data_IF_295761420899
#
_entry.id   IF_295761420899
#
_cell.length_a   1.000
_cell.length_b   1.000
_cell.length_c   1.000
_cell.angle_alpha   90.00
_cell.angle_beta   90.00
_cell.angle_gamma   90.00
#
_symmetry.space_group_name_H-M   'P 1'
#
loop_
_entity.id
_entity.type
_entity.pdbx_description
1 polymer ?
#
# COMPACT_ATOMS: atom_id res chain seq x y z
N UNK A 1 -15.05 -12.22 25.15
CA UNK A 1 -15.54 -11.32 24.64
C UNK A 1 -16.41 -10.23 25.28
N UNK A 2 -15.44 -8.85 25.03
CA UNK A 2 -15.84 -8.00 25.99
C UNK A 2 -17.03 -7.22 24.95
N UNK A 3 -17.79 -7.04 25.00
CA UNK A 3 -19.22 -6.41 24.46
C UNK A 3 -19.05 -4.79 25.40
N UNK A 4 -17.78 -3.81 24.51
CA UNK A 4 -18.19 -2.63 25.14
C UNK A 4 -19.43 -2.10 24.33
N UNK A 5 -19.89 -0.93 25.15
CA UNK A 5 -20.88 -0.64 24.19
C UNK A 5 -20.17 0.28 22.83
N UNK A 6 -21.31 0.13 21.90
CA UNK A 6 -20.98 0.97 20.62
C UNK A 6 -21.18 2.45 21.13
N UNK A 7 -20.35 3.15 21.45
CA UNK A 7 -20.30 4.95 21.49
C UNK A 7 -19.85 4.99 20.39
N UNK A 8 -21.15 6.36 19.60
CA UNK A 8 -20.66 7.11 18.64
C UNK A 8 -21.80 6.96 17.07
N UNK A 9 -21.57 7.66 16.52
CA UNK A 9 -22.15 6.75 15.03
C UNK A 9 -22.07 6.21 14.11
N UNK A 10 -22.71 5.37 13.48
CA UNK A 10 -21.99 4.57 12.90
C UNK A 10 -21.38 4.79 11.54
N UNK A 11 -19.97 3.21 11.39
CA UNK A 11 -19.42 3.80 10.60
C UNK A 11 -19.98 3.81 8.99
N UNK A 12 -19.56 4.32 7.98
CA UNK A 12 -20.15 4.32 6.65
C UNK A 12 -19.71 3.75 5.49
N UNK A 13 -18.12 2.61 6.42
CA UNK A 13 -17.65 1.67 5.58
C UNK A 13 -17.34 0.86 5.94
N UNK A 14 -17.26 -0.28 6.07
CA UNK A 14 -16.06 -1.74 6.40
C UNK A 14 -16.15 -2.51 5.44
N UNK A 15 -14.81 -3.07 5.95
CA UNK A 15 -14.46 -4.31 4.98
C UNK A 15 -15.30 -6.07 5.66
N UNK A 16 -16.12 -5.94 6.77
CA UNK A 16 -16.54 -6.83 7.18
C UNK A 16 -17.78 -7.23 5.88
N UNK A 17 -18.12 -8.54 6.15
CA UNK A 17 -19.78 -8.71 5.58
C UNK A 17 -20.24 -8.00 6.25
N UNK A 18 -21.50 -8.30 5.34
CA UNK A 18 -22.92 -6.90 5.72
C UNK A 18 -24.07 -7.64 5.62
N UNK A 19 -25.38 -6.79 6.14
CA UNK A 19 -26.47 -7.85 5.57
C UNK A 19 -27.08 -6.33 5.24
N UNK A 20 -28.42 -6.38 3.92
CA UNK A 20 -28.64 -5.38 3.55
C UNK A 20 -30.80 -5.71 3.39
N UNK A 21 -30.92 -4.76 2.77
CA UNK A 21 -32.41 -4.64 2.53
C UNK A 21 -32.92 -4.05 1.51
N UNK A 22 -33.45 -3.99 0.68
CA UNK A 22 -34.16 -3.49 -0.65
C UNK A 22 -35.04 -2.69 -0.08
N UNK A 23 -34.92 -1.04 0.14
CA UNK A 23 -35.45 -0.16 0.32
C UNK A 23 -36.72 0.56 -1.19
N UNK A 24 -37.74 0.83 -1.29
CA UNK A 24 -38.42 0.95 -2.48
C UNK A 24 -39.29 2.31 -2.52
N UNK A 25 -39.70 2.79 -2.78
CA UNK A 25 -40.43 4.06 -3.76
C UNK A 25 -41.58 3.69 -4.23
N UNK A 26 -42.88 3.40 -4.37
CA UNK A 26 -43.83 3.29 -4.86
C UNK A 26 -43.64 2.28 -5.71
N UNK A 27 -43.25 1.13 -5.28
CA UNK A 27 -42.64 -0.13 -6.20
C UNK A 27 -40.69 -0.22 -6.62
N UNK A 28 -40.23 0.79 -7.00
CA UNK A 28 -39.33 0.84 -7.51
C UNK A 28 -38.28 0.73 -6.28
N UNK A 29 -37.08 0.27 -6.91
CA UNK A 29 -35.82 0.03 -5.59
C UNK A 29 -35.12 1.60 -5.77
N UNK A 30 -34.62 2.18 -4.73
CA UNK A 30 -34.35 3.40 -4.83
C UNK A 30 -32.91 3.30 -4.13
N UNK A 31 -32.64 2.06 -3.10
CA UNK A 31 -31.43 1.88 -2.91
C UNK A 31 -31.28 0.56 -2.13
N UNK A 32 -30.00 0.37 -0.99
CA UNK A 32 -30.39 -0.48 0.03
C UNK A 32 -29.85 0.00 1.14
N UNK A 33 -30.30 -0.17 1.95
CA UNK A 33 -30.31 -0.03 3.87
C UNK A 33 -29.40 -1.16 4.44
N UNK A 34 -28.04 -0.79 5.04
CA UNK A 34 -27.00 -2.18 4.94
C UNK A 34 -26.84 -1.83 6.29
N UNK A 35 -25.95 -3.02 7.30
CA UNK A 35 -25.54 -2.96 8.38
C UNK A 35 -24.28 -4.11 8.44
N UNK A 36 -22.94 -4.04 8.61
CA UNK A 36 -21.76 -4.99 9.23
C UNK A 36 -22.76 -5.92 9.97
N UNK A 37 -22.14 -7.41 9.56
CA UNK A 37 -22.41 -7.93 10.47
C UNK A 37 -21.69 -8.26 11.68
N UNK A 38 -20.35 -7.93 11.61
CA UNK A 38 -19.53 -7.59 12.90
C UNK A 38 -19.37 -6.19 13.06
N UNK A 39 -19.34 -5.36 14.35
CA UNK A 39 -18.46 -4.08 14.15
C UNK A 39 -19.46 -3.03 14.76
N UNK A 40 -19.45 -1.97 14.12
CA UNK A 40 -20.42 -0.69 14.08
C UNK A 40 -20.46 0.16 12.70
N UNK A 41 -21.05 -0.68 11.66
CA UNK A 41 -21.60 0.25 10.51
C UNK A 41 -22.30 -0.19 9.62
N UNK A 42 -23.18 0.88 9.49
CA UNK A 42 -24.65 0.48 8.91
C UNK A 42 -24.51 2.31 7.88
N UNK A 43 -25.56 2.33 6.83
CA UNK A 43 -25.55 2.89 5.61
C UNK A 43 -26.51 2.76 4.81
N UNK A 44 -26.89 3.80 3.70
CA UNK A 44 -27.66 3.99 2.65
C UNK A 44 -26.93 3.60 1.16
N UNK A 45 -26.77 2.91 0.60
CA UNK A 45 -26.31 2.99 -1.06
C UNK A 45 -27.54 3.19 -2.06
N UNK A 46 -27.41 4.33 -2.63
CA UNK A 46 -28.26 4.22 -3.25
C UNK A 46 -28.10 4.25 -4.62
N UNK A 47 -29.42 3.74 -5.61
CA UNK A 47 -29.57 2.81 -6.31
C UNK A 47 -29.31 4.20 -7.65
N UNK A 48 -28.00 4.28 -8.59
CA UNK A 48 -27.52 5.51 -9.02
C UNK A 48 -28.76 5.82 -10.39
N UNK A 49 -29.19 4.97 -11.16
CA UNK A 49 -29.80 4.50 -12.52
C UNK A 49 -30.94 5.42 -11.84
N UNK A 50 -31.78 5.11 -10.88
CA UNK A 50 -33.37 5.26 -10.58
C UNK A 50 -33.43 7.28 -10.10
N UNK A 51 -32.17 7.36 -9.75
CA UNK A 51 -32.39 9.05 -8.71
C UNK A 51 -30.99 9.93 -9.72
N UNK A 52 -32.10 10.98 -10.27
CA UNK A 52 -30.90 12.35 -10.97
C UNK A 52 -30.26 12.98 -10.19
N UNK A 53 -29.48 12.93 -9.92
CA UNK A 53 -28.49 13.45 -8.43
C UNK A 53 -29.18 13.75 -7.40
N UNK A 54 -30.75 13.48 -6.94
CA UNK A 54 -31.43 13.67 -5.81
C UNK A 54 -30.69 12.56 -4.75
N UNK A 55 -30.57 13.78 -2.89
CA UNK A 55 -30.11 12.63 -2.48
C UNK A 55 -30.90 12.82 -1.26
N UNK A 56 -32.13 13.12 -0.95
CA UNK A 56 -33.31 13.43 -0.16
C UNK A 56 -33.33 11.92 0.34
N UNK A 57 -33.04 10.75 -0.24
CA UNK A 57 -33.02 9.55 0.24
C UNK A 57 -32.15 9.33 1.25
N UNK A 58 -30.56 9.68 0.62
CA UNK A 58 -29.68 9.55 0.91
C UNK A 58 -29.80 10.00 2.56
N UNK A 59 -30.10 11.14 2.59
CA UNK A 59 -30.12 12.18 4.08
C UNK A 59 -30.85 11.75 4.57
N UNK A 60 -31.82 10.92 4.34
CA UNK A 60 -33.69 10.99 5.35
C UNK A 60 -32.80 9.01 5.94
N UNK A 61 -31.95 8.61 5.38
CA UNK A 61 -31.98 7.21 5.70
C UNK A 61 -30.81 7.40 6.81
N UNK A 62 -29.69 8.43 6.48
CA UNK A 62 -28.60 8.38 7.33
C UNK A 62 -29.00 9.04 8.53
N UNK A 63 -29.82 10.43 8.34
CA UNK A 63 -30.48 10.81 9.89
C UNK A 63 -31.44 9.49 10.63
N UNK A 64 -32.19 8.29 9.65
CA UNK A 64 -32.58 7.75 10.88
C UNK A 64 -31.66 6.28 11.93
N UNK A 65 -30.53 6.42 10.50
CA UNK A 65 -30.01 5.66 11.30
C UNK A 65 -28.61 6.83 12.50
N UNK A 66 -28.48 7.92 12.35
CA UNK A 66 -27.88 8.86 13.67
C UNK A 66 -28.77 8.49 14.50
N UNK A 67 -30.13 8.66 14.25
CA UNK A 67 -31.17 8.92 15.41
C UNK A 67 -31.19 7.43 16.40
N UNK A 68 -30.85 6.23 15.63
CA UNK A 68 -30.57 4.67 16.24
C UNK A 68 -29.52 4.76 16.83
N UNK A 69 -28.71 4.86 16.59
CA UNK A 69 -26.77 4.84 16.93
C UNK A 69 -26.95 5.75 18.09
N UNK A 70 -27.58 7.05 18.36
CA UNK A 70 -27.78 7.94 19.27
C UNK A 70 -28.96 7.50 20.73
N UNK A 71 -29.71 6.11 20.26
CA UNK A 71 -30.57 5.21 21.10
C UNK A 71 -29.59 4.32 21.21
N UNK A 72 -28.36 3.91 21.23
CA UNK A 72 -27.19 2.45 21.01
C UNK A 72 -27.99 1.50 20.28
N UNK A 73 -28.33 1.39 19.52
CA UNK A 73 -28.93 0.24 19.18
C UNK A 73 -27.88 -0.44 18.05
N UNK A 74 -27.86 -1.66 18.28
CA UNK A 74 -27.44 -2.48 17.07
C UNK A 74 -27.28 -2.11 15.75
N UNK A 75 -26.59 -2.04 15.18
CA UNK A 75 -26.77 -1.66 13.35
C UNK A 75 -27.79 -2.70 12.80
N UNK A 76 -27.33 -4.36 13.00
CA UNK A 76 -28.41 -4.82 12.34
C UNK A 76 -30.19 -4.74 12.79
N UNK A 77 -29.78 -4.18 14.59
CA UNK A 77 -31.40 -3.83 14.64
C UNK A 77 -31.63 -2.59 13.83
N UNK A 78 -30.91 -1.32 14.20
CA UNK A 78 -31.22 -0.22 13.45
C UNK A 78 -31.99 -0.47 11.71
N UNK A 79 -31.23 -1.25 11.60
CA UNK A 79 -32.05 -1.50 9.82
C UNK A 79 -33.12 -2.65 9.71
N UNK A 80 -33.11 -3.89 10.84
CA UNK A 80 -34.24 -4.11 10.88
C UNK A 80 -35.62 -3.65 11.35
N UNK A 81 -35.60 -2.92 12.22
CA UNK A 81 -36.85 -2.19 12.46
C UNK A 81 -37.77 -1.67 11.58
N UNK A 82 -37.40 -1.20 10.69
CA UNK A 82 -37.64 -0.78 9.20
C UNK A 82 -38.41 -1.58 8.43
N UNK A 83 -38.63 -3.24 8.70
CA UNK A 83 -39.16 -4.03 7.90
C UNK A 83 -40.66 -4.04 8.04
N UNK A 84 -41.37 -3.55 7.13
CA UNK A 84 -43.04 -3.29 7.46
C UNK A 84 -43.41 -1.96 7.89
N UNK A 85 -42.52 -1.05 8.29
CA UNK A 85 -42.36 0.10 8.15
C UNK A 85 -43.42 1.01 7.54
N UNK A 86 -44.27 2.13 7.44
CA UNK A 86 -45.10 1.94 6.17
C UNK A 86 -44.43 3.34 5.46
N UNK A 87 -44.46 3.19 3.89
CA UNK A 87 -43.55 3.39 3.19
C UNK A 87 -43.94 5.06 3.38
N UNK A 88 -42.75 6.15 3.52
CA UNK A 88 -42.11 7.19 3.50
C UNK A 88 -42.23 7.88 2.64
N UNK A 89 -42.76 9.29 1.83
CA UNK A 89 -42.59 9.40 0.36
C UNK A 89 -40.72 9.88 0.32
N UNK A 90 -40.38 10.27 2.01
CA UNK A 90 -38.90 11.15 1.57
C UNK A 90 -37.65 9.94 1.17
N UNK A 91 -38.05 8.83 1.50
CA UNK A 91 -37.28 7.39 2.20
C UNK A 91 -37.61 6.36 1.98
N UNK A 92 -38.77 5.93 0.64
CA UNK A 92 -39.42 4.91 0.42
C UNK A 92 -39.75 4.27 1.73
N UNK A 93 -39.84 3.06 1.45
CA UNK A 93 -40.38 1.84 2.43
C UNK A 93 -39.88 0.07 2.19
N UNK A 94 -39.56 -0.49 3.41
CA UNK A 94 -38.96 -1.83 3.31
C UNK A 94 -40.36 -2.66 3.42
N UNK A 95 -40.62 -3.37 2.75
CA UNK A 95 -42.25 -4.54 2.63
C UNK A 95 -41.94 -5.59 4.04
N UNK A 96 -43.31 -5.62 4.58
CA UNK A 96 -43.55 -6.28 5.14
C UNK A 96 -42.74 -7.90 5.12
N UNK A 97 -42.21 -8.72 5.92
CA UNK A 97 -41.55 -10.34 5.90
C UNK A 97 -40.53 -9.82 4.47
N UNK A 98 -39.75 -8.67 4.56
CA UNK A 98 -38.35 -9.27 3.63
C UNK A 98 -37.76 -9.80 4.76
N UNK A 99 -36.35 -10.50 3.93
CA UNK A 99 -35.54 -10.97 4.82
C UNK A 99 -34.51 -10.34 4.78
N UNK A 100 -33.13 -10.55 5.52
CA UNK A 100 -31.69 -9.97 5.32
C UNK A 100 -31.04 -10.84 4.61
N UNK A 101 -30.54 -9.97 3.38
CA UNK A 101 -29.67 -10.41 2.85
C UNK A 101 -28.44 -10.28 3.11
N UNK A 102 -27.46 -11.59 2.48
CA UNK A 102 -26.03 -10.98 3.31
C UNK A 102 -24.89 -10.95 1.93
N UNK A 103 -24.32 -9.65 1.75
CA UNK A 103 -22.82 -10.17 0.93
C UNK A 103 -21.45 -10.13 1.87
N UNK A 104 -20.72 -10.84 0.63
CA UNK A 104 -19.51 -10.62 1.48
C UNK A 104 -18.80 -9.42 2.02
N UNK A 105 -18.76 -8.45 1.34
CA UNK A 105 -18.47 -6.82 1.98
C UNK A 105 -19.44 -5.97 1.05
N UNK A 106 -19.57 -4.45 1.14
CA UNK A 106 -20.40 -3.48 0.73
C UNK A 106 -19.69 -3.55 -1.01
N UNK A 107 -18.93 -3.95 -1.61
CA UNK A 107 -18.54 -3.93 -2.80
C UNK A 107 -19.33 -4.92 -3.56
N UNK A 108 -19.51 -5.84 -3.03
CA UNK A 108 -20.35 -7.06 -3.63
C UNK A 108 -21.38 -6.47 -3.72
N UNK A 109 -22.52 -5.80 -2.71
CA UNK A 109 -23.44 -5.27 -2.40
C UNK A 109 -23.67 -4.03 -3.43
N UNK A 110 -22.43 -3.23 -3.55
CA UNK A 110 -22.61 -2.01 -4.08
C UNK A 110 -22.29 -2.25 -5.92
N UNK A 111 -22.20 -3.76 -6.58
CA UNK A 111 -21.95 -4.09 -7.61
C UNK A 111 -23.44 -4.57 -7.57
N UNK A 112 -24.12 -4.94 -7.06
CA UNK A 112 -25.19 -5.60 -7.65
C UNK A 112 -26.39 -4.52 -7.49
N UNK A 113 -26.20 -3.30 -6.54
CA UNK A 113 -26.92 -2.38 -6.56
C UNK A 113 -26.78 -1.48 -8.04
N UNK A 114 -25.55 -1.46 -8.31
CA UNK A 114 -25.16 -0.25 -9.05
C UNK A 114 -24.23 -0.88 -10.21
N UNK A 115 -24.87 -1.89 -11.40
CA UNK A 115 -23.77 -3.49 -12.22
C UNK A 115 -23.64 -2.28 -13.08
N UNK A 116 -23.66 -1.34 -13.74
CA UNK A 116 -23.30 0.12 -14.74
C UNK A 116 -22.92 0.89 -13.98
N UNK A 117 -22.44 1.15 -12.35
CA UNK A 117 -21.88 2.21 -11.65
C UNK A 117 -20.70 2.35 -11.83
N UNK A 118 -20.10 3.54 -11.08
CA UNK A 118 -18.29 3.30 -10.86
C UNK A 118 -18.09 2.53 -9.34
N UNK A 119 -16.90 1.83 -9.84
CA UNK A 119 -16.67 1.05 -8.70
C UNK A 119 -16.72 2.17 -7.12
N UNK A 120 -17.21 1.44 -6.11
CA UNK A 120 -17.66 2.07 -4.30
C UNK A 120 -16.36 2.92 -3.93
N UNK A 121 -15.19 2.06 -4.76
CA UNK A 121 -13.95 2.53 -3.88
C UNK A 121 -12.98 1.90 -2.56
N UNK A 122 -11.87 2.29 -2.44
CA UNK A 122 -10.78 1.33 -1.51
C UNK A 122 -11.56 1.82 0.13
N UNK A 123 -12.10 2.86 -0.10
CA UNK A 123 -13.01 3.68 1.23
C UNK A 123 -11.65 4.28 1.96
N UNK A 124 -11.94 4.37 3.56
CA UNK A 124 -10.98 4.76 4.56
C UNK A 124 -9.92 4.08 4.31
N UNK A 125 -7.97 4.81 5.00
CA UNK A 125 -7.44 4.13 4.97
C UNK A 125 -8.04 2.84 6.58
N UNK A 126 -8.52 3.39 7.16
CA UNK A 126 -8.67 2.54 7.93
C UNK A 126 -9.62 2.08 8.24
N UNK A 127 -10.07 0.57 8.33
CA UNK A 127 -11.37 0.35 8.65
C UNK A 127 -11.45 -0.53 9.67
N UNK A 128 -12.78 -0.57 10.55
CA UNK A 128 -12.76 -1.82 11.20
C UNK A 128 -11.49 -2.10 12.19
N UNK A 129 -10.93 -0.93 12.56
CA UNK A 129 -9.45 -1.00 13.22
C UNK A 129 -8.47 -1.90 12.30
N UNK A 130 -8.50 -2.06 11.19
CA UNK A 130 -7.30 -2.65 10.41
C UNK A 130 -7.35 -2.08 9.02
N UNK A 131 -5.84 -1.73 8.44
CA UNK A 131 -5.16 -1.32 7.00
C UNK A 131 -5.65 -1.96 6.23
N UNK A 132 -5.89 -1.84 4.90
CA UNK A 132 -6.35 -2.67 3.69
C UNK A 132 -5.58 -4.50 3.71
N UNK A 133 -4.34 -4.25 4.28
CA UNK A 133 -3.53 -5.46 3.82
C UNK A 133 -4.09 -6.46 5.53
N UNK A 134 -4.92 -5.24 5.93
CA UNK A 134 -5.64 -6.77 7.40
C UNK A 134 -4.14 -6.69 8.49
N UNK A 135 -3.71 -5.67 8.31
CA UNK A 135 -2.44 -5.39 9.65
C UNK A 135 -3.41 -4.21 10.61
N UNK A 136 -3.42 -4.95 12.05
CA UNK A 136 -4.06 -4.26 12.72
C UNK A 136 -3.65 -2.52 13.29
N UNK A 137 -4.10 -1.52 13.31
CA UNK A 137 -3.27 -0.72 13.52
C UNK A 137 -3.70 -0.36 15.10
N UNK A 138 -4.06 -0.94 16.23
CA UNK A 138 -3.80 -1.56 17.33
C UNK A 138 -2.45 -2.54 17.36
N UNK A 139 -1.33 -1.83 17.73
CA UNK A 139 -0.05 -2.60 17.63
C UNK A 139 0.13 -3.35 18.73
N UNK A 140 -0.71 -3.21 19.95
CA UNK A 140 -1.08 -4.82 20.88
C UNK A 140 -1.45 -6.03 20.03
N UNK A 141 -2.42 -5.53 19.26
CA UNK A 141 -2.85 -6.85 18.55
C UNK A 141 -1.88 -7.50 17.22
N UNK A 142 -0.58 -6.85 17.67
CA UNK A 142 0.54 -7.55 16.38
C UNK A 142 0.64 -6.76 15.41
N UNK A 143 1.20 -7.23 14.33
CA UNK A 143 1.65 -6.67 13.16
C UNK A 143 1.41 -7.06 11.92
N UNK A 144 0.22 -7.90 12.42
CA UNK A 144 -0.01 -8.62 10.95
C UNK A 144 0.87 -9.79 10.26
N UNK A 145 0.77 -10.17 9.09
CA UNK A 145 1.72 -10.85 8.42
C UNK A 145 2.95 -10.24 8.02
N UNK A 146 4.21 -10.88 9.01
CA UNK A 146 5.09 -10.29 8.27
C UNK A 146 5.92 -10.64 6.87
N UNK A 147 5.80 -9.87 5.81
CA UNK A 147 6.44 -10.26 4.99
C UNK A 147 8.12 -9.73 4.75
N UNK A 148 8.70 -10.68 4.33
CA UNK A 148 10.32 -9.87 4.05
C UNK A 148 10.18 -9.82 2.65
N UNK A 149 9.97 -8.30 2.02
CA UNK A 149 9.87 -7.79 0.61
C UNK A 149 11.67 -8.53 0.04
N UNK A 150 11.35 -9.33 -1.16
CA UNK A 150 11.80 -9.66 -1.80
C UNK A 150 13.10 -8.32 -2.00
N UNK A 151 14.93 -8.15 -2.12
CA UNK A 151 15.44 -7.15 -1.72
C UNK A 151 15.25 -7.00 -3.82
N UNK A 152 15.86 -5.32 -3.83
CA UNK A 152 15.39 -5.27 -5.31
C UNK A 152 16.25 -5.95 -6.19
N UNK A 153 16.29 -6.06 -7.46
CA UNK A 153 16.88 -6.80 -8.45
C UNK A 153 18.03 -5.84 -8.79
N UNK A 154 19.06 -6.66 -8.71
CA UNK A 154 20.12 -5.57 -8.93
C UNK A 154 21.70 -6.83 -9.23
N UNK A 155 22.71 -6.43 -9.85
CA UNK A 155 23.86 -7.79 -10.18
C UNK A 155 24.46 -8.47 -9.47
N UNK A 156 24.65 -9.63 -9.63
CA UNK A 156 25.55 -10.53 -8.44
C UNK A 156 27.06 -9.61 -7.75
N UNK A 157 26.81 -9.99 -6.43
CA UNK A 157 27.64 -8.97 -5.75
C UNK A 157 29.19 -9.80 -5.37
N UNK A 158 28.74 -10.76 -6.30
CA UNK A 158 30.81 -11.94 -5.93
C UNK A 158 30.87 -12.56 -7.40
N UNK A 159 32.06 -12.28 -8.20
CA UNK A 159 32.45 -13.17 -8.90
C UNK A 159 33.84 -13.35 -8.72
N UNK A 160 34.26 -14.71 -9.56
CA UNK A 160 35.91 -15.26 -9.45
C UNK A 160 36.77 -14.51 -10.96
N UNK A 161 35.93 -14.04 -11.47
CA UNK A 161 36.35 -13.33 -13.00
C UNK A 161 37.40 -11.90 -12.37
N UNK A 162 37.75 -11.51 -13.46
CA UNK A 162 38.59 -10.38 -13.62
C UNK A 162 37.49 -9.54 -13.72
N UNK A 163 37.67 -8.18 -12.60
CA UNK A 163 36.98 -6.83 -12.87
C UNK A 163 37.77 -5.47 -13.48
N UNK A 164 36.68 -5.12 -14.17
CA UNK A 164 36.83 -3.62 -13.91
C UNK A 164 36.58 -2.98 -12.82
N UNK A 165 37.13 -1.46 -12.59
CA UNK A 165 36.96 -0.38 -11.73
C UNK A 165 37.18 0.95 -11.29
N UNK A 166 36.79 0.89 -10.55
CA UNK A 166 36.65 2.61 -10.51
C UNK A 166 36.95 3.36 -8.97
N UNK A 167 37.94 4.25 -8.79
CA UNK A 167 37.90 4.63 -7.25
C UNK A 167 36.65 5.51 -7.06
N UNK A 168 36.24 5.43 -5.97
CA UNK A 168 35.17 6.06 -5.82
C UNK A 168 36.10 7.52 -4.55
N UNK A 169 36.36 8.45 -4.74
CA UNK A 169 36.92 9.66 -3.94
C UNK A 169 35.84 10.49 -3.55
N UNK A 170 36.51 10.92 -1.73
CA UNK A 170 36.06 12.05 -1.18
C UNK A 170 37.36 12.63 -1.00
N UNK A 171 36.69 14.27 -0.55
CA UNK A 171 38.17 15.08 -0.14
C UNK A 171 39.51 14.31 -0.45
N UNK A 172 39.76 13.93 -1.82
CA UNK A 172 41.13 13.22 -2.29
C UNK A 172 41.39 11.94 -1.94
N UNK A 173 40.40 11.38 -0.74
CA UNK A 173 40.95 9.97 -0.04
C UNK A 173 39.96 9.43 -0.95
N UNK A 174 40.60 7.90 -1.23
CA UNK A 174 39.57 6.74 -1.91
C UNK A 174 38.99 5.93 -0.82
N UNK A 175 37.89 5.69 -0.48
CA UNK A 175 37.00 5.46 0.36
C UNK A 175 36.37 3.53 -0.20
N UNK A 176 36.66 3.72 -1.65
CA UNK A 176 36.80 2.06 -1.97
C UNK A 176 36.44 1.66 -3.68
N UNK A 177 36.26 1.12 -4.11
CA UNK A 177 36.35 0.50 -5.78
C UNK A 177 34.96 0.44 -5.95
N UNK A 178 34.26 0.88 -6.83
CA UNK A 178 32.96 0.36 -7.83
C UNK A 178 33.69 -0.33 -8.68
N UNK A 179 32.85 -1.78 -8.60
CA UNK A 179 33.81 -2.78 -9.80
C UNK A 179 32.36 -3.70 -10.87
N UNK A 180 32.83 -4.07 -11.58
CA UNK A 180 32.12 -4.71 -12.63
C UNK A 180 33.13 -6.05 -13.04
N UNK A 181 32.31 -7.20 -13.31
CA UNK A 181 32.86 -8.73 -13.85
C UNK A 181 33.37 -8.00 -15.41
N UNK A 182 34.24 -8.08 -15.77
CA UNK A 182 34.49 -8.30 -17.30
C UNK A 182 33.99 -9.69 -18.08
N UNK A 183 33.25 -10.39 -17.11
CA UNK A 183 32.50 -11.95 -17.99
C UNK A 183 31.22 -11.95 -17.06
N UNK A 184 30.10 -11.91 -17.68
CA UNK A 184 28.84 -11.94 -16.81
C UNK A 184 28.40 -10.52 -16.21
N UNK A 185 27.66 -10.60 -15.56
CA UNK A 185 26.52 -9.59 -14.70
C UNK A 185 26.43 -9.66 -13.62
N UNK A 186 28.04 -9.03 -12.75
CA UNK A 186 28.44 -8.68 -11.54
C UNK A 186 28.65 -7.62 -11.11
N UNK A 187 28.13 -6.49 -10.32
CA UNK A 187 28.81 -5.60 -9.64
C UNK A 187 28.22 -5.10 -8.42
N UNK A 188 29.65 -4.75 -7.85
CA UNK A 188 29.23 -4.37 -6.51
C UNK A 188 29.96 -3.22 -6.29
N UNK A 189 30.10 -2.28 -5.09
CA UNK A 189 31.26 -1.28 -4.79
C UNK A 189 31.82 -2.73 -3.31
N UNK A 190 33.19 -2.58 -3.34
CA UNK A 190 33.99 -2.73 -2.58
C UNK A 190 34.29 -1.93 -1.53
N UNK A 191 34.58 -1.59 -0.22
CA UNK A 191 35.08 -0.66 0.79
C UNK A 191 36.66 -0.97 1.30
N UNK A 192 37.08 0.11 0.76
CA UNK A 192 38.65 0.15 1.24
C UNK A 192 38.64 0.30 2.65
N UNK A 193 39.63 -0.98 3.42
CA UNK A 193 39.72 -1.44 4.49
C UNK A 193 40.97 -0.19 5.30
N UNK A 194 41.54 0.51 4.74
CA UNK A 194 42.02 2.22 5.25
C UNK A 194 41.21 3.52 5.37
N UNK A 195 39.56 3.43 4.81
CA UNK A 195 38.80 4.41 4.91
C UNK A 195 37.81 3.97 5.80
N UNK A 196 38.24 3.15 6.53
CA UNK A 196 37.38 2.25 7.69
C UNK A 196 35.90 2.35 7.60
N UNK A 197 35.00 3.46 8.32
CA UNK A 197 33.27 3.87 8.47
C UNK A 197 33.37 4.36 7.49
N UNK A 198 34.03 5.35 7.03
CA UNK A 198 33.49 6.05 5.51
C UNK A 198 33.55 5.39 4.59
N UNK A 199 34.33 4.11 4.27
CA UNK A 199 34.29 3.66 2.96
C UNK A 199 32.97 2.42 3.26
N UNK A 200 32.65 2.24 4.62
CA UNK A 200 31.42 1.28 4.68
C UNK A 200 30.36 1.82 4.58
N UNK A 201 30.49 2.82 5.21
CA UNK A 201 28.90 4.11 4.82
C UNK A 201 28.57 4.49 3.47
N UNK A 202 29.67 4.47 2.83
CA UNK A 202 29.68 5.01 1.00
C UNK A 202 28.52 3.67 0.70
N UNK A 203 28.85 2.44 0.72
CA UNK A 203 28.43 1.18 0.47
C UNK A 203 27.36 1.15 -0.22
N UNK A 204 26.31 1.52 0.77
CA UNK A 204 24.57 1.68 0.52
C UNK A 204 23.97 2.44 -0.60
N UNK A 205 24.25 3.58 -0.41
CA UNK A 205 24.04 4.60 -1.26
C UNK A 205 24.46 4.26 -3.03
N UNK A 206 26.04 3.37 -3.24
CA UNK A 206 26.63 3.11 -4.46
C UNK A 206 26.00 2.07 -5.28
N UNK A 207 25.12 1.02 -3.56
CA UNK A 207 24.87 -0.55 -4.07
C UNK A 207 22.97 -0.01 -4.45
N UNK A 208 22.70 1.00 -4.33
CA UNK A 208 21.19 1.62 -4.42
C UNK A 208 21.41 2.21 -5.98
N UNK A 209 22.65 2.77 -6.71
CA UNK A 209 22.80 3.53 -7.51
C UNK A 209 23.11 2.68 -8.60
N UNK A 210 23.56 1.37 -8.26
CA UNK A 210 23.96 -0.16 -9.32
C UNK A 210 22.74 -0.71 -9.47
N UNK A 211 21.79 -0.81 -8.16
CA UNK A 211 20.46 -1.08 -8.48
C UNK A 211 19.52 -0.22 -9.17
N UNK A 212 19.50 0.62 -9.54
CA UNK A 212 18.74 1.83 -10.19
C UNK A 212 19.35 1.73 -11.85
N UNK A 213 20.87 1.48 -12.03
CA UNK A 213 20.98 1.22 -13.11
C UNK A 213 20.85 -0.29 -13.89
N UNK A 214 21.20 -1.28 -12.70
CA UNK A 214 20.03 -2.64 -13.58
C UNK A 214 19.02 -2.42 -13.44
N UNK A 215 18.04 -2.20 -12.82
CA UNK A 215 16.71 -1.96 -13.24
C UNK A 215 16.27 -0.87 -14.44
N UNK A 216 17.50 -0.37 -14.73
CA UNK A 216 16.95 0.25 -16.11
C UNK A 216 18.17 -0.65 -17.67
N UNK A 217 18.41 -1.61 -16.76
CA UNK A 217 18.93 -2.51 -18.08
C UNK A 217 20.02 -2.51 -18.28
N UNK A 218 21.05 -1.75 -17.67
CA UNK A 218 22.53 -1.18 -18.38
C UNK A 218 22.99 -2.55 -17.90
N UNK A 219 24.04 -3.15 -18.29
CA UNK A 219 25.43 -4.06 -18.12
C UNK A 219 26.24 -3.66 -16.97
N UNK A 220 26.41 -4.65 -15.97
CA UNK A 220 27.55 -4.48 -15.34
C UNK A 220 28.54 -2.74 -15.12
N UNK A 221 29.45 -3.06 -16.60
CA UNK A 221 30.21 -2.33 -16.60
C UNK A 221 29.74 -1.10 -17.10
N UNK A 222 28.78 -1.00 -17.91
CA UNK A 222 27.97 0.30 -18.04
C UNK A 222 27.71 1.14 -17.12
N UNK A 223 26.92 0.42 -16.31
CA UNK A 223 26.65 0.58 -14.89
C UNK A 223 27.41 1.64 -14.20
N UNK A 224 28.80 0.97 -13.71
CA UNK A 224 30.08 1.91 -13.21
C UNK A 224 30.63 2.83 -13.64
N UNK A 225 30.46 2.92 -15.16
CA UNK A 225 30.61 3.96 -16.03
C UNK A 225 29.74 5.46 -15.84
N UNK A 226 28.43 4.48 -15.91
CA UNK A 226 27.13 5.93 -15.35
C UNK A 226 27.29 6.20 -14.26
N UNK A 227 27.90 5.65 -13.39
CA UNK A 227 28.02 5.88 -11.69
C UNK A 227 28.78 7.09 -11.82
N UNK A 228 29.68 7.86 -13.12
CA UNK A 228 30.34 8.92 -12.89
C UNK A 228 30.04 10.29 -13.26
N UNK A 229 28.47 10.28 -13.57
CA UNK A 229 27.23 10.89 -14.19
C UNK A 229 27.23 11.65 -12.81
N UNK A 230 26.81 10.85 -11.66
CA UNK A 230 26.60 11.30 -10.59
C UNK A 230 27.34 12.59 -9.73
N UNK A 231 26.73 13.35 -9.08
CA UNK A 231 27.80 14.58 -8.03
C UNK A 231 28.44 13.91 -7.07
N UNK A 232 29.12 14.55 -6.44
CA UNK A 232 29.71 14.45 -4.70
C UNK A 232 28.56 13.85 -3.91
N UNK A 233 28.65 13.16 -3.23
CA UNK A 233 27.50 12.96 -2.13
C UNK A 233 28.11 13.10 -0.57
N UNK A 234 27.90 13.87 0.10
CA UNK A 234 28.41 13.41 1.58
C UNK A 234 28.69 12.69 2.32
N UNK A 235 28.40 11.84 2.21
CA UNK A 235 28.64 10.11 2.65
C UNK A 235 29.28 9.21 1.63
N UNK A 236 28.88 9.03 0.38
CA UNK A 236 29.31 8.43 -0.48
C UNK A 236 30.61 8.73 -1.19
N UNK A 237 30.94 9.91 -1.60
CA UNK A 237 31.79 10.88 -2.36
C UNK A 237 31.20 10.52 -3.74
N UNK A 238 32.29 10.24 -4.77
CA UNK A 238 32.28 10.67 -6.03
C UNK A 238 33.07 9.83 -6.70
N UNK A 239 32.68 8.80 -8.03
CA UNK A 239 33.77 8.88 -9.30
C UNK A 239 34.05 10.28 -9.81
N UNK A 240 35.47 9.86 -10.23
CA UNK A 240 35.61 11.46 -11.26
C UNK A 240 35.71 10.59 -12.52
N UNK A 241 34.81 11.85 -13.40
CA UNK A 241 34.18 11.85 -14.82
C UNK A 241 35.89 11.37 -15.56
N UNK A 242 36.50 11.78 -15.31
CA UNK A 242 38.15 11.44 -16.12
C UNK A 242 38.44 10.08 -15.37
N UNK A 243 38.45 9.67 -14.38
CA UNK A 243 38.82 8.47 -13.82
C UNK A 243 39.07 7.31 -14.59
N UNK A 244 40.55 6.56 -14.68
CA UNK A 244 40.69 5.80 -15.96
C UNK A 244 39.84 4.23 -15.42
N UNK A 245 38.98 3.76 -16.21
CA UNK A 245 38.30 2.07 -16.04
C UNK A 245 39.42 1.31 -15.93
N UNK A 246 40.04 0.77 -14.60
CA UNK A 246 41.09 0.02 -14.41
C UNK A 246 40.50 -1.22 -14.49
N UNK A 247 41.24 -2.46 -14.54
CA UNK A 247 41.55 -3.78 -14.93
C UNK A 247 42.35 -4.50 -13.46
N UNK A 248 41.49 -5.51 -12.43
CA UNK A 248 42.01 -6.09 -11.71
C UNK A 248 41.84 -7.41 -12.13
N UNK A 249 42.86 -8.75 -11.60
CA UNK A 249 42.40 -10.15 -12.15
C UNK A 249 41.23 -10.46 -11.36
N UNK A 250 40.97 -10.27 -10.32
CA UNK A 250 39.73 -10.71 -9.35
C UNK A 250 39.63 -9.53 -8.04
N UNK A 251 38.63 -10.05 -7.14
CA UNK A 251 38.06 -9.24 -6.17
C UNK A 251 39.14 -9.18 -5.06
N UNK A 252 39.94 -10.46 -4.86
CA UNK A 252 41.14 -10.58 -4.15
C UNK A 252 41.98 -9.19 -4.01
N UNK A 253 42.47 -9.27 -5.47
CA UNK A 253 43.43 -8.48 -6.01
C UNK A 253 43.27 -6.89 -5.82
N UNK A 254 41.90 -6.78 -6.14
CA UNK A 254 41.15 -5.04 -5.56
C UNK A 254 41.20 -5.01 -4.50
N UNK A 255 41.06 -5.90 -3.89
CA UNK A 255 40.90 -5.40 -2.11
C UNK A 255 42.71 -4.96 -1.74
N UNK A 256 43.42 -5.80 -2.16
CA UNK A 256 44.92 -5.62 -1.76
C UNK A 256 45.20 -4.43 -2.48
N UNK A 257 44.50 -3.49 -3.45
CA UNK A 257 45.07 -2.28 -3.96
C UNK A 257 45.32 -1.25 -2.89
N UNK A 258 46.50 -0.66 -3.15
CA UNK A 258 46.40 0.32 -2.16
C UNK A 258 47.01 1.91 -3.41
N UNK A 259 46.47 2.38 -3.00
CA UNK A 259 46.60 4.24 -3.98
C UNK A 259 48.21 4.28 -3.94
N UNK A 260 48.75 4.75 -4.52
CA UNK A 260 49.87 5.63 -5.00
C UNK A 260 49.08 7.16 -5.07
#
# INVERSE_FOLDING_TARGET
MNNRPVSGNYHKWTRQPVVYLPVTLSGTLIGYLWAAKTGNAAGFERRLDADGGDLTHLFTWERRLSEAAAQGLPPIAAVQRWIGAPESPEAGGIAAGTELVEAADQETMWNELNPDGPPLGPGPLVQDGLLPDSTPVDRAQGWGPLVSASPPPTYATVTSAAVRFLPVVKNGSVLGYLWASVTGDAADYLPRSAAGDAGKLAAGLWRMRLGDAHTAGLSATDAIRHCRTYQEDSFAGMVDRRAELRTSPNLASLAELDPR
#
